data_IF_228287556955
#
_entry.id   IF_228287556955
#
_cell.length_a   1.000
_cell.length_b   1.000
_cell.length_c   1.000
_cell.angle_alpha   90.00
_cell.angle_beta   90.00
_cell.angle_gamma   90.00
#
_symmetry.space_group_name_H-M   'P 1'
#
loop_
_entity.id
_entity.type
_entity.pdbx_description
1 polymer ?
#
# COMPACT_ATOMS: atom_id res chain seq x y z
N UNK A 1 1.41 -76.74 43.19
CA UNK A 1 0.83 -75.25 42.60
C UNK A 1 1.32 -74.57 41.58
N UNK A 2 1.37 -74.81 40.56
CA UNK A 2 2.07 -74.28 39.04
C UNK A 2 0.73 -73.83 38.30
N UNK A 3 0.67 -72.53 38.46
CA UNK A 3 -0.56 -72.73 36.94
C UNK A 3 -0.34 -71.66 35.63
N UNK A 4 -0.60 -73.08 34.72
CA UNK A 4 -0.73 -72.96 33.37
C UNK A 4 -1.65 -71.67 32.85
N UNK A 5 -1.07 -70.58 32.65
CA UNK A 5 -2.04 -69.47 32.18
C UNK A 5 -2.41 -69.42 30.47
N UNK A 6 -3.67 -69.65 30.47
CA UNK A 6 -3.84 -69.57 29.06
C UNK A 6 -4.45 -68.18 28.40
N UNK A 7 -3.31 -68.18 27.40
CA UNK A 7 -3.30 -66.58 26.90
C UNK A 7 -4.75 -66.63 25.58
N UNK A 8 -5.23 -65.37 26.02
CA UNK A 8 -6.84 -65.27 25.81
C UNK A 8 -6.61 -64.63 23.77
N UNK A 9 -6.62 -64.67 23.38
CA UNK A 9 -6.67 -63.84 21.90
C UNK A 9 -7.34 -62.84 22.07
N UNK A 10 -6.50 -61.62 21.79
CA UNK A 10 -6.65 -60.11 21.33
C UNK A 10 -8.10 -60.00 20.92
N UNK A 11 -8.97 -59.66 21.19
CA UNK A 11 -10.14 -59.08 20.13
C UNK A 11 -9.83 -58.24 19.34
N UNK A 12 -10.70 -58.41 17.66
CA UNK A 12 -11.12 -57.70 16.56
C UNK A 12 -10.79 -56.37 16.62
N UNK A 13 -11.58 -56.58 17.21
CA UNK A 13 -11.56 -54.59 18.02
C UNK A 13 -10.73 -54.08 18.27
N UNK A 14 -9.38 -55.02 18.82
CA UNK A 14 -7.90 -54.08 19.25
C UNK A 14 -7.00 -54.52 18.03
N UNK A 15 -7.22 -54.70 17.00
CA UNK A 15 -6.74 -55.02 15.95
C UNK A 15 -7.27 -53.65 14.82
N UNK A 16 -8.51 -53.44 15.06
CA UNK A 16 -9.14 -52.44 14.38
C UNK A 16 -8.00 -51.40 14.41
N UNK A 17 -8.57 -51.04 15.76
CA UNK A 17 -8.23 -49.56 16.53
C UNK A 17 -6.98 -49.38 16.03
N UNK A 18 -6.13 -50.59 16.33
CA UNK A 18 -4.65 -50.75 15.67
C UNK A 18 -4.02 -50.29 14.13
N UNK A 19 -5.14 -50.55 13.46
CA UNK A 19 -5.01 -50.86 11.98
C UNK A 19 -5.75 -48.88 11.77
N UNK A 20 -6.26 -48.56 12.68
CA UNK A 20 -7.16 -46.96 12.63
C UNK A 20 -5.70 -46.35 12.80
N UNK A 21 -5.22 -46.44 13.86
CA UNK A 21 -4.38 -45.64 14.88
C UNK A 21 -3.29 -45.76 13.43
N UNK A 22 -2.30 -46.63 13.21
CA UNK A 22 -1.81 -46.94 12.06
C UNK A 22 -1.63 -46.29 10.69
N UNK A 23 -3.34 -45.96 10.19
CA UNK A 23 -3.76 -45.51 9.30
C UNK A 23 -3.62 -43.67 9.62
N UNK A 24 -3.89 -43.46 10.48
CA UNK A 24 -4.06 -42.28 11.25
C UNK A 24 -2.54 -41.48 11.13
N UNK A 25 -1.39 -42.58 11.92
CA UNK A 25 -0.16 -41.74 11.87
C UNK A 25 0.34 -42.06 10.76
N UNK A 26 0.02 -42.64 9.69
CA UNK A 26 0.97 -42.89 7.97
C UNK A 26 0.16 -41.48 7.38
N UNK A 27 -0.96 -41.03 7.55
CA UNK A 27 -1.29 -39.74 7.04
C UNK A 27 -0.94 -38.67 7.85
N UNK A 28 -0.97 -38.58 9.49
CA UNK A 28 0.33 -37.37 9.50
C UNK A 28 1.43 -37.28 9.09
N UNK A 29 1.98 -38.61 9.06
CA UNK A 29 3.69 -38.61 8.66
C UNK A 29 3.39 -37.96 6.92
N UNK A 30 2.62 -38.69 6.31
CA UNK A 30 2.30 -38.01 4.40
C UNK A 30 2.16 -37.10 4.61
N UNK A 31 1.06 -36.00 5.73
CA UNK A 31 0.86 -34.40 5.54
C UNK A 31 2.58 -34.04 5.91
N UNK A 32 3.40 -34.69 7.16
CA UNK A 32 4.80 -34.07 7.28
C UNK A 32 5.50 -33.80 6.16
N UNK A 33 5.79 -34.97 5.59
CA UNK A 33 6.97 -35.49 4.37
C UNK A 33 6.43 -33.84 3.04
N UNK A 34 5.08 -33.70 3.29
CA UNK A 34 4.25 -32.87 2.45
C UNK A 34 4.88 -31.68 2.41
N UNK A 35 4.53 -31.20 3.76
CA UNK A 35 5.31 -29.80 4.33
C UNK A 35 6.42 -29.22 4.24
N UNK A 36 7.29 -31.05 4.60
CA UNK A 36 9.20 -30.30 3.83
C UNK A 36 9.26 -31.13 2.94
N UNK A 37 8.39 -31.39 1.84
CA UNK A 37 8.64 -31.15 0.25
C UNK A 37 8.55 -29.97 0.23
N UNK A 38 7.18 -29.34 0.13
CA UNK A 38 6.49 -27.96 0.29
C UNK A 38 7.64 -27.19 0.66
N UNK A 39 8.34 -27.15 2.02
CA UNK A 39 9.33 -26.30 2.58
C UNK A 39 10.89 -26.00 1.53
N UNK A 40 11.13 -27.43 1.15
CA UNK A 40 12.27 -27.23 0.45
C UNK A 40 11.96 -27.24 -1.03
N UNK A 41 11.13 -27.33 -1.61
CA UNK A 41 11.04 -26.62 -2.63
C UNK A 41 10.97 -25.00 -2.67
N UNK A 42 9.70 -24.56 -1.76
CA UNK A 42 10.37 -22.99 -1.59
C UNK A 42 11.65 -22.67 -1.39
N UNK A 43 12.31 -23.18 -0.84
CA UNK A 43 13.64 -22.74 0.13
C UNK A 43 14.74 -22.91 -1.24
N UNK A 44 14.67 -24.19 -2.35
CA UNK A 44 15.20 -23.88 -3.60
C UNK A 44 14.84 -23.02 -4.34
N UNK A 45 13.06 -22.91 -4.67
CA UNK A 45 12.96 -21.96 -5.43
C UNK A 45 13.70 -20.01 -4.77
N UNK A 46 13.49 -20.21 -3.70
CA UNK A 46 13.98 -18.96 -3.33
C UNK A 46 15.56 -18.65 -3.71
N UNK A 47 16.03 -19.66 -3.38
CA UNK A 47 18.10 -19.81 -3.34
C UNK A 47 18.04 -19.70 -4.96
N UNK A 48 17.21 -20.14 -5.68
CA UNK A 48 16.99 -20.09 -6.99
C UNK A 48 16.63 -18.27 -7.80
N UNK A 49 15.67 -17.90 -6.75
CA UNK A 49 15.41 -16.45 -7.33
C UNK A 49 17.19 -15.65 -6.73
N UNK A 50 17.27 -15.58 -5.65
CA UNK A 50 18.37 -14.67 -5.27
C UNK A 50 20.01 -14.97 -5.66
N UNK A 51 19.48 -16.26 -6.52
CA UNK A 51 21.04 -16.37 -7.23
C UNK A 51 20.64 -15.76 -8.56
N UNK A 52 20.09 -15.11 -9.00
CA UNK A 52 19.64 -14.14 -10.18
C UNK A 52 19.76 -12.71 -10.14
N UNK A 53 20.58 -11.61 -10.52
CA UNK A 53 20.51 -10.44 -10.50
C UNK A 53 19.00 -9.82 -10.87
N UNK A 54 18.50 -8.97 -10.04
CA UNK A 54 17.51 -8.02 -10.90
C UNK A 54 17.30 -7.56 -12.16
N UNK A 55 16.49 -7.82 -12.81
CA UNK A 55 16.68 -7.57 -13.96
C UNK A 55 16.89 -6.21 -14.50
N UNK A 56 17.16 -5.56 -15.79
CA UNK A 56 17.38 -4.97 -15.97
C UNK A 56 16.18 -3.70 -16.17
N UNK A 57 15.66 -4.76 -16.93
CA UNK A 57 13.89 -4.26 -16.62
C UNK A 57 12.90 -3.86 -15.78
N UNK A 58 13.11 -4.05 -14.70
CA UNK A 58 13.33 -3.25 -13.40
C UNK A 58 13.07 -2.56 -13.08
N UNK A 59 14.53 -1.86 -13.14
CA UNK A 59 15.12 -0.71 -13.11
C UNK A 59 15.02 0.40 -14.12
N UNK A 60 14.83 -0.17 -15.40
CA UNK A 60 13.99 0.77 -16.45
C UNK A 60 12.88 1.16 -16.23
N UNK A 61 11.85 0.17 -15.76
CA UNK A 61 10.36 0.60 -15.14
C UNK A 61 10.34 1.07 -14.05
N UNK A 62 11.36 1.34 -13.08
CA UNK A 62 11.42 2.08 -11.87
C UNK A 62 11.81 3.38 -12.57
N UNK A 63 13.12 3.82 -13.14
CA UNK A 63 13.09 4.83 -13.71
C UNK A 63 12.29 6.03 -14.09
N UNK A 64 11.41 5.38 -15.55
CA UNK A 64 10.13 5.50 -16.02
C UNK A 64 9.07 5.83 -15.01
N UNK A 65 9.22 5.07 -14.22
CA UNK A 65 7.50 5.90 -13.19
C UNK A 65 8.13 6.60 -12.51
N UNK A 66 9.11 7.29 -12.14
CA UNK A 66 9.73 8.38 -11.33
C UNK A 66 9.92 9.32 -12.16
N UNK A 67 9.75 9.56 -13.55
CA UNK A 67 9.48 10.48 -14.52
C UNK A 67 7.84 10.64 -14.91
N UNK A 68 7.28 9.29 -14.72
CA UNK A 68 6.08 9.39 -15.03
C UNK A 68 5.09 10.23 -13.64
N UNK A 69 5.91 9.76 -12.59
CA UNK A 69 4.74 10.87 -11.77
C UNK A 69 5.39 12.50 -11.64
N UNK A 70 6.60 12.47 -11.88
CA UNK A 70 6.91 13.90 -11.95
C UNK A 70 6.28 14.63 -13.27
N UNK A 71 5.62 14.07 -14.60
CA UNK A 71 4.98 14.71 -15.78
C UNK A 71 3.55 14.52 -14.97
N UNK A 72 3.29 13.70 -14.59
CA UNK A 72 1.54 14.00 -14.50
C UNK A 72 1.31 15.45 -13.03
N UNK A 73 2.39 15.77 -12.52
CA UNK A 73 2.32 16.39 -11.31
C UNK A 73 1.79 15.61 -9.82
N UNK A 74 2.37 14.76 -9.87
CA UNK A 74 2.12 13.50 -8.36
C UNK A 74 3.29 13.97 -7.60
N UNK A 75 4.34 13.85 -8.03
CA UNK A 75 5.65 14.33 -7.49
C UNK A 75 6.30 15.70 -7.99
N UNK A 76 6.95 16.04 -6.70
CA UNK A 76 7.83 17.45 -6.91
C UNK A 76 9.24 16.79 -7.05
N UNK A 77 10.29 17.98 -6.54
CA UNK A 77 11.57 17.04 -6.87
C UNK A 77 12.03 16.53 -5.03
N UNK A 78 11.09 16.43 -4.41
CA UNK A 78 11.27 15.63 -3.13
C UNK A 78 10.44 14.17 -3.25
N UNK A 79 9.32 14.04 -3.71
CA UNK A 79 8.35 12.61 -3.63
C UNK A 79 9.54 11.50 -4.20
N UNK A 80 9.09 10.46 -4.34
CA UNK A 80 9.99 8.97 -4.13
C UNK A 80 8.64 7.96 -4.57
N UNK A 81 9.33 6.90 -5.40
CA UNK A 81 9.03 5.60 -5.54
C UNK A 81 10.29 4.88 -5.46
N UNK A 82 9.50 3.56 -4.54
CA UNK A 82 10.44 2.56 -4.33
C UNK A 82 9.72 0.89 -4.96
N UNK A 83 10.57 0.31 -4.86
CA UNK A 83 10.30 -1.20 -5.69
C UNK A 83 10.57 -2.32 -4.55
N UNK A 84 10.48 -3.37 -3.78
CA UNK A 84 10.73 -4.59 -3.58
C UNK A 84 11.74 -5.26 -4.53
N UNK A 85 12.41 -5.52 -3.98
CA UNK A 85 13.81 -6.13 -5.00
C UNK A 85 13.05 -7.58 -4.56
N UNK A 86 12.60 -7.91 -5.94
CA UNK A 86 11.94 -9.52 -6.41
C UNK A 86 12.93 -10.59 -6.19
N UNK A 87 14.16 -10.58 -5.77
CA UNK A 87 14.79 -11.68 -5.50
C UNK A 87 15.12 -11.99 -4.09
N UNK A 88 15.40 -10.87 -3.11
CA UNK A 88 15.59 -10.74 -1.63
C UNK A 88 14.14 -9.45 -1.17
N UNK A 89 13.57 -10.35 -0.83
CA UNK A 89 12.40 -8.90 -0.49
C UNK A 89 12.64 -8.28 1.18
N UNK A 90 13.36 -9.34 1.77
CA UNK A 90 14.11 -8.38 2.75
C UNK A 90 14.78 -6.85 2.28
N UNK A 91 14.90 -6.21 0.79
CA UNK A 91 15.61 -5.53 0.49
C UNK A 91 14.60 -4.19 -0.29
N UNK A 92 14.90 -3.43 -0.85
CA UNK A 92 14.01 -2.54 -1.98
C UNK A 92 14.68 -1.54 -2.63
N UNK A 93 14.74 -1.11 -3.48
CA UNK A 93 15.26 -0.25 -4.46
C UNK A 93 14.74 1.09 -4.50
N UNK A 94 15.06 2.07 -4.03
CA UNK A 94 14.84 3.48 -4.57
C UNK A 94 15.57 4.32 -4.96
N UNK A 95 15.75 5.58 -6.01
CA UNK A 95 16.79 6.59 -5.94
C UNK A 95 17.15 7.26 -4.66
N UNK A 96 18.51 7.57 -5.13
CA UNK A 96 19.17 8.58 -4.05
C UNK A 96 18.26 9.47 -3.91
N UNK A 97 19.22 10.65 -3.12
CA UNK A 97 18.27 11.75 -2.57
C UNK A 97 18.28 12.81 -4.22
N UNK A 98 17.80 12.53 -5.16
CA UNK A 98 17.70 13.25 -6.62
C UNK A 98 16.02 13.26 -7.10
N UNK A 99 16.01 14.69 -7.62
CA UNK A 99 14.94 14.61 -7.95
C UNK A 99 14.27 13.93 -9.18
N UNK A 100 12.70 13.14 -8.99
CA UNK A 100 12.40 12.41 -9.74
C UNK A 100 13.05 11.96 -11.15
N UNK A 101 12.22 13.73 -11.61
CA UNK A 101 13.06 13.59 -13.17
C UNK A 101 14.22 13.35 -13.88
N UNK A 102 15.10 13.67 -12.73
CA UNK A 102 16.91 13.60 -13.17
C UNK A 102 17.31 12.13 -13.18
N UNK A 103 16.29 11.38 -12.60
CA UNK A 103 16.95 9.73 -12.56
C UNK A 103 17.07 9.28 -13.57
N UNK A 104 18.14 8.81 -13.66
CA UNK A 104 18.31 8.23 -15.38
C UNK A 104 19.25 7.05 -15.53
N UNK A 105 19.85 6.32 -14.57
CA UNK A 105 20.36 5.22 -14.54
C UNK A 105 20.59 4.48 -13.70
N UNK A 106 21.44 3.25 -13.85
CA UNK A 106 21.11 2.04 -12.43
C UNK A 106 22.04 3.21 -11.17
N UNK A 107 22.44 3.75 -11.16
CA UNK A 107 23.41 3.84 -10.62
C UNK A 107 23.33 5.09 -9.33
N UNK A 108 21.96 5.85 -9.96
CA UNK A 108 21.26 6.95 -9.46
C UNK A 108 20.46 5.81 -8.29
N UNK A 109 20.22 4.54 -8.48
CA UNK A 109 19.18 3.52 -7.51
C UNK A 109 19.98 3.13 -6.66
N UNK A 110 19.47 3.22 -5.30
CA UNK A 110 20.20 2.74 -4.18
C UNK A 110 19.51 1.39 -3.77
N UNK A 111 20.21 0.43 -3.01
CA UNK A 111 19.27 -1.16 -2.14
C UNK A 111 19.41 -0.26 -0.45
N UNK A 112 18.56 -0.85 -0.41
CA UNK A 112 17.61 -0.62 1.41
C UNK A 112 17.19 -1.78 1.79
N UNK A 113 17.87 -1.64 2.91
CA UNK A 113 17.10 -2.92 4.11
C UNK A 113 15.66 -2.81 4.49
N UNK A 114 14.83 -3.88 4.40
CA UNK A 114 13.24 -3.33 4.61
C UNK A 114 13.19 -3.55 6.52
N UNK A 115 14.58 -3.80 7.11
CA UNK A 115 14.47 -3.63 8.46
C UNK A 115 14.24 -2.59 9.19
N UNK A 116 15.46 -1.34 8.48
CA UNK A 116 15.85 -0.54 8.89
C UNK A 116 15.75 0.76 8.32
N UNK A 117 15.68 0.22 6.94
CA UNK A 117 16.35 1.48 5.95
C UNK A 117 17.41 1.97 5.57
N UNK A 118 18.19 1.22 6.10
CA UNK A 118 19.73 0.95 5.94
C UNK A 118 19.85 0.93 4.36
N UNK A 119 21.13 1.65 4.15
CA UNK A 119 21.40 1.30 2.55
C UNK A 119 22.72 -0.11 3.08
N UNK A 120 22.13 -0.67 1.57
CA UNK A 120 23.01 -2.03 1.57
C UNK A 120 24.50 -1.78 1.30
N UNK A 121 24.63 -0.65 0.36
CA UNK A 121 25.99 -0.31 0.35
C UNK A 121 26.21 0.76 1.35
N UNK A 122 27.71 0.75 1.97
CA UNK A 122 28.42 1.62 2.98
C UNK A 122 28.48 2.88 2.17
N UNK A 123 29.03 2.73 1.65
CA UNK A 123 29.63 3.74 0.47
C UNK A 123 28.21 4.81 -0.47
N UNK A 124 27.17 4.33 0.12
CA UNK A 124 26.03 4.81 -0.59
C UNK A 124 26.00 6.49 -0.77
N UNK A 125 25.51 6.75 -1.70
CA UNK A 125 25.17 8.32 -2.24
C UNK A 125 24.20 8.73 -0.98
N UNK A 126 23.43 9.73 -0.22
CA UNK A 126 22.66 10.26 0.42
C UNK A 126 21.46 10.00 -0.07
N UNK A 127 20.72 9.03 0.41
CA UNK A 127 19.36 8.70 -0.10
C UNK A 127 18.14 9.86 0.64
N UNK A 128 16.76 9.40 0.67
CA UNK A 128 16.11 10.10 0.97
C UNK A 128 15.97 9.85 2.50
N UNK A 129 15.65 11.12 3.19
CA UNK A 129 15.49 11.31 4.61
C UNK A 129 14.06 10.10 5.22
N UNK A 130 13.21 10.14 4.28
CA UNK A 130 11.65 9.40 4.46
C UNK A 130 11.92 8.06 3.48
N UNK A 131 12.83 7.56 3.53
CA UNK A 131 13.08 5.78 3.12
C UNK A 131 12.15 4.86 3.98
N UNK A 132 12.11 5.56 5.38
CA UNK A 132 11.35 4.45 6.80
C UNK A 132 9.63 4.54 6.34
N UNK A 133 9.01 5.38 4.89
CA UNK A 133 8.04 5.53 4.63
C UNK A 133 7.88 3.87 3.52
N UNK A 134 8.94 4.04 3.50
CA UNK A 134 9.13 2.30 2.59
C UNK A 134 8.99 1.25 3.06
N UNK A 135 10.32 1.54 3.68
CA UNK A 135 10.48 0.02 4.90
C UNK A 135 9.70 -0.58 5.69
N UNK A 136 8.97 0.73 6.53
CA UNK A 136 8.01 0.49 6.79
C UNK A 136 6.67 -0.06 7.25
N UNK A 137 6.76 0.15 5.87
CA UNK A 137 5.21 -0.57 4.76
C UNK A 137 5.48 -1.78 4.18
N UNK A 138 6.71 -2.33 3.65
CA UNK A 138 7.39 -3.45 2.85
C UNK A 138 7.66 -4.25 4.27
N UNK A 139 7.83 -3.87 5.39
CA UNK A 139 7.64 -4.63 6.81
C UNK A 139 6.55 -5.38 7.35
N UNK A 140 5.44 -4.17 7.13
CA UNK A 140 4.12 -4.71 7.52
C UNK A 140 3.25 -5.59 6.64
N UNK A 141 3.23 -4.87 5.40
CA UNK A 141 2.92 -5.69 4.08
C UNK A 141 3.49 -6.40 3.51
N UNK A 142 3.65 -7.86 2.99
CA UNK A 142 4.56 -8.26 2.51
C UNK A 142 4.29 -9.00 1.04
N UNK A 143 2.78 -8.78 0.73
CA UNK A 143 1.96 -8.66 -0.52
C UNK A 143 2.43 -7.24 -1.46
N UNK A 144 3.09 -6.37 -0.62
CA UNK A 144 3.16 -4.97 -1.24
C UNK A 144 4.52 -4.75 -2.13
N UNK A 145 4.13 -4.50 -3.45
CA UNK A 145 5.74 -4.62 -4.24
C UNK A 145 6.56 -3.20 -4.40
N UNK A 146 5.59 -2.43 -4.25
CA UNK A 146 5.93 -0.64 -4.87
C UNK A 146 5.24 0.39 -3.97
N UNK A 147 5.73 0.94 -3.73
CA UNK A 147 5.62 2.30 -2.88
C UNK A 147 5.86 3.55 -3.29
N UNK A 148 4.81 4.63 -3.61
CA UNK A 148 4.70 5.69 -4.08
C UNK A 148 4.19 6.68 -2.84
N UNK A 149 5.05 7.81 -2.66
CA UNK A 149 4.88 8.55 -1.14
C UNK A 149 5.19 10.26 -2.55
N UNK A 150 4.46 11.16 -2.21
CA UNK A 150 4.23 12.69 -2.84
C UNK A 150 3.59 13.46 -2.18
N UNK A 151 4.10 14.71 -2.36
CA UNK A 151 3.48 15.66 -1.70
C UNK A 151 2.47 16.89 -2.43
N UNK A 152 1.72 15.74 -3.35
CA UNK A 152 0.80 16.60 -4.40
C UNK A 152 -0.50 17.46 -3.39
N UNK A 153 -0.49 18.82 -4.75
CA UNK A 153 -1.36 20.42 -3.65
C UNK A 153 -2.45 19.93 -3.59
N UNK A 154 -2.91 18.96 -5.29
CA UNK A 154 -5.04 18.69 -5.12
C UNK A 154 -5.18 17.73 -3.68
N UNK A 155 -3.81 16.97 -3.14
CA UNK A 155 -4.58 16.34 -1.98
C UNK A 155 -4.53 16.61 -0.65
N UNK A 156 -3.43 18.04 -0.60
CA UNK A 156 -3.65 18.57 0.71
C UNK A 156 -4.66 18.97 1.68
N UNK A 157 -5.47 19.62 0.87
CA UNK A 157 -6.79 20.06 1.17
C UNK A 157 -7.75 18.85 2.29
N UNK A 158 -7.54 17.86 1.81
CA UNK A 158 -8.40 16.28 2.31
C UNK A 158 -7.16 15.89 3.28
N UNK A 159 -6.36 16.59 3.63
CA UNK A 159 -5.21 15.72 4.71
C UNK A 159 -5.22 16.64 5.75
N UNK A 160 -5.97 18.36 5.86
CA UNK A 160 -6.22 19.08 7.24
C UNK A 160 -7.33 19.49 7.46
N UNK A 161 -8.50 19.51 6.06
CA UNK A 161 -9.74 19.60 6.49
C UNK A 161 -10.81 18.71 7.13
N UNK A 162 -12.00 18.75 7.48
CA UNK A 162 -12.58 17.50 7.61
C UNK A 162 -13.44 16.99 6.40
N UNK A 163 -13.26 17.62 5.29
CA UNK A 163 -14.00 16.48 4.12
C UNK A 163 -12.84 15.64 3.52
N UNK A 164 -13.51 13.77 4.01
CA UNK A 164 -12.81 13.15 3.19
C UNK A 164 -12.34 13.01 2.06
N UNK A 165 -10.94 12.43 1.55
CA UNK A 165 -10.88 12.38 0.03
C UNK A 165 -11.89 10.69 -0.10
N UNK A 166 -12.75 10.76 -1.11
CA UNK A 166 -13.71 9.48 -1.76
C UNK A 166 -13.46 9.20 -2.98
N UNK A 167 -13.54 8.33 -3.97
CA UNK A 167 -14.35 8.19 -5.48
C UNK A 167 -15.15 9.20 -5.24
N UNK A 168 -15.38 9.84 -6.33
CA UNK A 168 -16.29 10.41 -7.18
C UNK A 168 -16.22 10.22 -9.06
N UNK A 169 -15.77 9.30 -9.09
CA UNK A 169 -15.95 8.87 -10.81
C UNK A 169 -15.08 7.44 -10.25
N UNK A 170 -15.32 6.67 -11.78
CA UNK A 170 -15.02 5.08 -11.33
C UNK A 170 -13.56 4.75 -11.51
N UNK A 171 -12.39 5.28 -11.78
CA UNK A 171 -11.18 5.76 -12.05
C UNK A 171 -10.37 5.80 -10.43
N UNK A 172 -11.44 6.40 -9.64
CA UNK A 172 -11.32 6.76 -8.04
C UNK A 172 -11.08 5.85 -6.99
N UNK A 173 -11.55 4.23 -7.88
CA UNK A 173 -11.71 3.17 -7.09
C UNK A 173 -11.01 2.60 -6.56
N UNK A 174 -9.06 2.88 -7.07
CA UNK A 174 -8.67 2.49 -7.05
C UNK A 174 -7.84 2.91 -5.84
N UNK A 175 -8.08 3.69 -4.84
CA UNK A 175 -7.63 4.37 -4.03
C UNK A 175 -7.92 3.72 -2.49
N UNK A 176 -9.24 2.82 -2.35
CA UNK A 176 -10.14 2.94 -1.63
C UNK A 176 -11.68 3.68 -2.05
N UNK A 177 -12.39 2.81 -0.90
CA UNK A 177 -13.46 3.73 -0.64
C UNK A 177 -13.61 4.99 0.34
N UNK A 178 -12.15 5.52 1.35
CA UNK A 178 -12.32 6.57 2.17
C UNK A 178 -10.55 6.35 2.03
N UNK A 179 -9.89 7.53 2.13
CA UNK A 179 -8.29 7.51 2.28
C UNK A 179 -8.51 8.08 4.06
N UNK A 180 -7.88 6.68 4.57
CA UNK A 180 -7.27 7.67 5.76
C UNK A 180 -6.55 8.23 6.44
N UNK A 181 -6.46 9.54 6.99
CA UNK A 181 -5.66 10.51 7.30
C UNK A 181 -4.43 10.05 8.39
N UNK A 182 -3.37 9.61 8.39
CA UNK A 182 -2.12 9.64 9.53
C UNK A 182 -1.71 11.01 9.81
N UNK A 183 -2.13 11.37 11.04
CA UNK A 183 -1.82 12.49 12.10
C UNK A 183 -0.36 12.30 12.87
N UNK A 184 0.68 12.45 12.22
CA UNK A 184 2.49 12.45 12.60
C UNK A 184 2.31 12.90 14.61
N UNK A 185 1.69 14.24 14.26
CA UNK A 185 1.41 14.57 15.87
C UNK A 185 1.28 13.61 16.96
N UNK A 186 0.59 12.81 16.56
CA UNK A 186 -0.16 11.82 17.97
C UNK A 186 0.98 10.93 17.85
N UNK A 187 2.54 10.70 17.34
CA UNK A 187 3.23 9.71 17.49
C UNK A 187 4.53 10.33 17.62
N UNK A 188 4.60 11.73 17.30
CA UNK A 188 5.71 12.02 17.84
C UNK A 188 6.00 11.84 19.60
N UNK A 189 7.12 11.55 20.27
CA UNK A 189 7.50 11.63 21.67
C UNK A 189 7.85 12.54 22.16
N UNK A 190 7.89 12.89 23.66
CA UNK A 190 7.77 14.41 24.00
C UNK A 190 9.84 14.84 24.26
N UNK A 191 10.32 13.05 24.22
CA UNK A 191 11.74 13.45 23.72
C UNK A 191 12.24 13.64 22.51
N UNK A 192 11.62 13.88 21.21
CA UNK A 192 12.09 14.33 19.99
C UNK A 192 12.10 15.46 19.42
N UNK A 193 13.26 15.84 19.20
CA UNK A 193 13.78 17.44 19.36
C UNK A 193 13.43 17.87 18.23
N UNK A 194 12.84 17.41 16.99
CA UNK A 194 11.97 17.75 15.83
C UNK A 194 10.95 17.58 15.64
N UNK A 195 9.83 18.22 15.94
CA UNK A 195 8.38 18.07 14.85
C UNK A 195 8.21 18.35 13.19
N UNK A 196 9.29 18.00 12.56
CA UNK A 196 8.82 18.24 11.25
C UNK A 196 8.06 17.97 10.04
N UNK A 197 7.40 17.34 10.79
CA UNK A 197 6.32 16.84 9.55
C UNK A 197 6.51 15.56 8.85
N UNK A 198 7.87 15.20 8.93
CA UNK A 198 8.62 14.17 7.78
C UNK A 198 8.90 13.08 8.53
N UNK A 199 8.36 11.56 7.98
CA UNK A 199 8.57 10.14 8.48
C UNK A 199 10.29 9.53 8.63
N UNK A 200 10.79 10.27 9.29
CA UNK A 200 12.48 10.08 9.78
C UNK A 200 12.99 9.11 10.16
N UNK A 201 12.51 8.14 10.57
CA UNK A 201 12.66 6.88 11.61
C UNK A 201 11.75 5.83 11.85
N UNK A 202 12.11 4.66 12.00
CA UNK A 202 11.17 3.31 11.85
C UNK A 202 9.97 3.51 13.20
N UNK A 203 9.90 4.41 13.78
CA UNK A 203 8.64 4.60 14.73
C UNK A 203 7.67 5.92 13.95
N UNK A 204 7.63 6.36 13.49
CA UNK A 204 7.11 7.44 12.55
C UNK A 204 6.45 6.92 11.71
N UNK A 205 7.52 6.14 10.98
CA UNK A 205 7.18 4.63 9.44
C UNK A 205 6.06 4.09 9.94
N UNK A 206 6.32 3.36 11.19
CA UNK A 206 5.52 1.83 11.35
C UNK A 206 4.02 2.79 11.66
N UNK A 207 4.30 3.72 12.25
CA UNK A 207 3.19 4.74 12.71
C UNK A 207 2.03 4.87 11.73
N UNK A 208 2.69 5.61 10.25
CA UNK A 208 2.05 5.59 8.98
C UNK A 208 1.55 4.18 8.17
N UNK A 209 2.45 3.37 8.54
CA UNK A 209 1.99 1.80 8.02
C UNK A 209 0.47 1.16 8.63
N UNK A 210 0.40 1.72 9.80
CA UNK A 210 -0.80 1.35 10.70
C UNK A 210 -1.62 1.80 10.42
N UNK A 211 -1.75 2.56 9.19
CA UNK A 211 -2.85 3.58 8.82
C UNK A 211 -3.58 2.90 7.38
N UNK A 212 -2.89 2.60 6.63
CA UNK A 212 -2.60 1.58 6.08
C UNK A 212 -3.96 0.23 6.16
N UNK A 213 -4.24 0.22 7.46
CA UNK A 213 -5.39 -1.05 8.30
C UNK A 213 -5.82 0.03 8.88
N UNK A 214 -7.14 0.89 9.09
CA UNK A 214 -8.17 1.90 9.32
C UNK A 214 -8.80 0.41 11.01
N UNK A 215 -8.89 -0.04 10.94
CA UNK A 215 -9.07 -1.17 11.97
C UNK A 215 -8.37 -1.32 12.92
N UNK A 216 -7.43 -0.83 12.70
CA UNK A 216 -6.17 -0.87 13.71
C UNK A 216 -6.18 0.46 14.81
N UNK A 217 -6.39 1.35 13.65
CA UNK A 217 -6.50 3.04 14.08
C UNK A 217 -7.66 3.25 15.42
N UNK A 218 -8.73 2.52 15.26
CA UNK A 218 -9.56 2.95 16.19
C UNK A 218 -9.44 2.13 17.45
N UNK A 219 -8.16 1.02 17.94
CA UNK A 219 -7.92 0.49 18.99
C UNK A 219 -7.32 1.45 19.98
N UNK A 220 -6.82 2.58 20.01
CA UNK A 220 -6.66 2.90 21.18
C UNK A 220 -7.20 3.49 21.96
N UNK A 221 -8.52 3.65 21.89
CA UNK A 221 -9.61 3.79 22.93
C UNK A 221 -10.23 2.48 23.62
N UNK A 222 -10.43 1.73 22.41
CA UNK A 222 -11.20 0.39 22.75
C UNK A 222 -10.69 -0.95 23.58
N UNK A 223 -8.99 -0.52 23.07
CA UNK A 223 -8.17 -1.99 23.91
C UNK A 223 -8.33 -2.43 25.16
N UNK A 224 -9.30 -1.86 26.26
CA UNK A 224 -9.88 -2.27 27.42
C UNK A 224 -11.09 -3.80 27.30
N UNK A 225 -11.83 -3.33 26.62
CA UNK A 225 -12.46 -4.44 26.07
C UNK A 225 -12.59 -5.92 25.20
N UNK A 226 -11.25 -5.26 24.05
CA UNK A 226 -10.79 -6.50 23.43
C UNK A 226 -9.79 -7.93 23.64
N UNK A 227 -9.06 -7.17 25.31
CA UNK A 227 -7.99 -8.04 25.21
C UNK A 227 -8.35 -9.29 25.78
N UNK A 228 -9.93 -9.34 26.24
CA UNK A 228 -10.55 -10.14 26.55
C UNK A 228 -11.47 -11.38 26.21
N UNK A 229 -11.57 -11.05 24.54
CA UNK A 229 -11.79 -12.25 23.70
C UNK A 229 -11.24 -12.34 22.50
N UNK A 230 -10.08 -12.08 22.23
CA UNK A 230 -9.11 -12.73 21.56
C UNK A 230 -7.92 -12.59 21.57
N UNK A 231 -7.38 -13.62 22.02
CA UNK A 231 -5.57 -13.82 22.06
C UNK A 231 -4.77 -14.25 21.60
N UNK A 232 -5.49 -13.69 20.07
CA UNK A 232 -4.57 -14.26 19.15
C UNK A 232 -4.05 -13.18 18.19
N UNK A 233 -2.80 -12.73 18.04
CA UNK A 233 -2.12 -11.75 17.75
C UNK A 233 -2.48 -11.68 16.13
N UNK A 234 -3.41 -10.22 16.02
CA UNK A 234 -3.63 -10.36 14.53
C UNK A 234 -2.46 -10.05 13.70
N UNK A 235 -2.09 -11.22 12.58
CA UNK A 235 -1.66 -11.17 11.59
C UNK A 235 -1.83 -10.52 10.48
N UNK A 236 -0.81 -9.44 10.36
CA UNK A 236 -1.52 -8.24 9.35
C UNK A 236 -1.89 -8.77 8.09
N UNK A 237 -2.58 -8.70 7.20
CA UNK A 237 -3.47 -8.88 5.71
C UNK A 237 -2.17 -8.79 4.91
N UNK A 238 -1.47 -9.25 3.76
CA UNK A 238 -0.11 -9.31 2.99
C UNK A 238 -0.71 -7.83 1.81
N UNK A 239 -1.42 -7.87 2.39
CA UNK A 239 -1.92 -6.52 1.30
C UNK A 239 -3.21 -5.38 2.04
N UNK A 240 -2.46 -4.12 2.48
CA UNK A 240 -3.83 -3.10 3.53
C UNK A 240 -5.00 -3.49 3.01
N UNK A 241 -6.24 -2.73 3.40
CA UNK A 241 -6.92 -2.60 3.10
C UNK A 241 -7.72 -1.63 2.33
N UNK A 242 -6.69 -0.10 3.28
CA UNK A 242 -6.72 1.13 2.20
C UNK A 242 -5.81 0.92 1.56
N UNK A 243 -5.73 1.15 0.27
CA UNK A 243 -4.12 0.91 -0.58
C UNK A 243 -3.75 2.47 -0.97
N UNK A 244 -4.21 3.67 0.06
CA UNK A 244 -3.49 5.30 -0.34
C UNK A 244 -4.14 5.74 1.34
N UNK A 245 -3.15 6.24 1.64
CA UNK A 245 -3.09 7.23 2.88
C UNK A 245 -2.41 8.39 2.98
N UNK A 246 -3.30 9.43 3.65
CA UNK A 246 -3.02 10.99 3.81
C UNK A 246 -2.06 11.21 4.59
N UNK A 247 -1.21 12.64 4.54
CA UNK A 247 -0.54 12.54 5.46
C UNK A 247 -0.73 13.87 6.37
N UNK A 248 -1.38 14.09 7.02
CA UNK A 248 -1.49 15.57 7.58
C UNK A 248 -0.66 16.67 7.12
N UNK A 249 -1.06 17.59 6.56
CA UNK A 249 -0.09 18.53 6.23
C UNK A 249 0.78 18.35 5.56
N UNK A 250 1.44 17.06 5.06
CA UNK A 250 2.25 16.78 4.50
C UNK A 250 2.30 16.27 2.83
N UNK A 251 1.34 15.06 2.79
CA UNK A 251 0.98 14.54 1.18
C UNK A 251 -0.01 13.38 1.18
N UNK A 252 0.39 12.56 0.41
CA UNK A 252 -0.16 10.90 0.80
C UNK A 252 1.32 9.93 0.35
N UNK A 253 1.22 8.78 0.75
CA UNK A 253 1.11 7.65 0.36
C UNK A 253 0.53 6.56 0.09
N UNK A 254 0.63 5.55 -0.99
CA UNK A 254 0.01 4.90 -1.74
C UNK A 254 0.70 3.61 -2.14
N UNK A 255 0.20 2.24 -2.05
CA UNK A 255 0.81 1.22 -2.49
C UNK A 255 0.60 0.40 -3.61
N UNK A 256 1.39 -0.98 -3.88
CA UNK A 256 0.59 -1.74 -5.27
C UNK A 256 1.27 -2.82 -5.26
N UNK A 257 0.36 -3.99 -5.90
CA UNK A 257 1.46 -4.74 -5.67
C UNK A 257 2.04 -4.80 -7.35
N UNK A 258 2.25 -4.15 -8.11
CA UNK A 258 2.93 -3.65 -9.49
C UNK A 258 3.52 -2.45 -9.22
N UNK A 259 4.95 -1.82 -9.93
CA UNK A 259 5.16 -0.82 -10.59
C UNK A 259 4.18 0.35 -10.97
N UNK A 260 3.05 -0.52 -12.05
CA UNK A 260 2.37 0.11 -12.59
C UNK A 260 1.26 0.22 -12.18
N UNK A 261 0.86 -0.19 -10.80
CA UNK A 261 -0.07 -0.05 -10.15
C UNK A 261 -0.26 0.80 -9.11
N UNK A 262 1.19 1.01 -8.66
CA UNK A 262 1.48 2.00 -7.44
C UNK A 262 1.23 3.42 -8.02
N UNK A 263 1.73 3.45 -9.36
CA UNK A 263 2.37 4.60 -10.31
C UNK A 263 0.33 4.85 -10.78
N UNK A 264 -0.59 4.12 -11.41
CA UNK A 264 -1.56 4.29 -11.74
C UNK A 264 -2.45 4.85 -10.42
N UNK A 265 -2.46 4.51 -9.21
CA UNK A 265 -3.28 4.81 -7.86
C UNK A 265 -2.28 6.10 -7.64
N UNK A 266 -1.55 6.74 -7.70
CA UNK A 266 -1.05 7.78 -7.26
C UNK A 266 -1.76 8.61 -8.16
N UNK A 267 -1.51 8.75 -9.62
CA UNK A 267 -2.02 9.85 -10.67
C UNK A 267 -3.82 9.70 -10.62
N UNK A 268 -4.23 8.54 -10.23
CA UNK A 268 -5.79 9.18 -9.99
C UNK A 268 -5.95 9.34 -8.64
N UNK A 269 -5.38 8.94 -7.64
CA UNK A 269 -5.53 9.77 -6.59
C UNK A 269 -5.85 11.63 -6.48
N UNK A 270 -4.49 11.83 -7.44
CA UNK A 270 -4.62 13.37 -7.84
C UNK A 270 -5.80 13.29 -8.39
N UNK A 271 -5.88 12.85 -9.51
CA UNK A 271 -6.91 13.56 -10.74
C UNK A 271 -8.36 13.69 -9.86
N UNK A 272 -8.48 12.73 -9.25
CA UNK A 272 -9.93 12.34 -8.02
C UNK A 272 -10.19 13.63 -6.87
N UNK A 273 -8.29 14.04 -6.12
CA UNK A 273 -8.97 14.98 -5.11
C UNK A 273 -9.12 16.19 -5.82
N UNK A 274 -8.74 16.30 -7.29
CA UNK A 274 -8.85 17.84 -7.96
C UNK A 274 -10.52 17.80 -8.55
N UNK A 275 -10.77 16.55 -8.93
CA UNK A 275 -12.83 16.43 -9.41
C UNK A 275 -13.57 16.41 -8.36
N UNK A 276 -13.29 16.19 -6.85
CA UNK A 276 -13.44 16.16 -5.82
C UNK A 276 -13.72 17.88 -5.20
N UNK A 277 -12.52 18.38 -5.72
CA UNK A 277 -12.31 19.64 -4.67
C UNK A 277 -12.99 20.92 -5.90
N UNK A 278 -13.52 20.33 -6.87
CA UNK A 278 -14.15 21.12 -8.09
C UNK A 278 -15.68 20.84 -7.99
N UNK A 279 -16.18 19.81 -7.92
CA UNK A 279 -17.42 19.51 -7.88
C UNK A 279 -18.09 19.69 -5.96
N UNK A 280 -16.89 20.08 -4.71
CA UNK A 280 -17.24 20.47 -3.80
C UNK A 280 -17.78 22.36 -4.26
N UNK A 281 -16.96 22.67 -4.82
CA UNK A 281 -16.71 24.10 -4.77
C UNK A 281 -18.11 24.65 -5.72
N UNK A 282 -18.64 23.39 -7.14
CA UNK A 282 -19.49 23.97 -8.03
C UNK A 282 -20.57 23.79 -6.62
N UNK A 283 -20.92 22.81 -5.88
CA UNK A 283 -21.72 22.07 -5.81
C UNK A 283 -22.53 23.40 -4.18
N UNK A 284 -21.37 24.00 -3.28
CA UNK A 284 -21.38 25.10 -2.94
C UNK A 284 -21.92 26.27 -3.24
N UNK A 285 -21.70 26.26 -4.51
CA UNK A 285 -22.02 27.73 -5.45
C UNK A 285 -23.68 27.71 -5.46
N UNK A 286 -24.20 26.29 -5.70
CA UNK A 286 -25.50 25.94 -6.36
C UNK A 286 -25.96 26.21 -4.89
N UNK A 287 -26.20 25.61 -3.89
CA UNK A 287 -26.35 25.90 -2.38
C UNK A 287 -26.71 27.10 -1.99
N UNK A 288 -25.39 27.72 -2.54
CA UNK A 288 -25.88 29.87 -2.03
C UNK A 288 -26.86 30.38 -2.88
N UNK A 289 -27.34 29.98 -3.94
CA UNK A 289 -28.62 30.12 -4.61
C UNK A 289 -29.45 29.57 -4.41
N UNK A 290 -29.59 28.39 -3.50
CA UNK A 290 -30.99 28.51 -3.27
C UNK A 290 -31.15 28.76 -1.86
N UNK A 291 -30.28 29.85 -1.01
CA UNK A 291 -30.48 30.71 -0.32
C UNK A 291 -31.18 31.92 -0.58
N UNK A 292 -30.50 32.32 -1.63
CA UNK A 292 -31.08 33.65 -2.27
C UNK A 292 -31.78 33.65 -2.90
N UNK A 293 -33.05 32.42 -3.17
CA UNK A 293 -33.76 32.36 -3.83
C UNK A 293 -35.05 32.65 -2.84
N UNK A 294 -34.83 31.73 -1.46
CA UNK A 294 -35.28 32.02 -0.64
C UNK A 294 -35.52 33.39 0.27
N UNK A 295 -34.31 34.10 0.19
CA UNK A 295 -34.49 35.68 0.51
C UNK A 295 -35.10 36.78 -0.62
N UNK A 296 -35.33 36.24 -1.58
CA UNK A 296 -36.32 37.18 -2.84
C UNK A 296 -37.42 36.67 -3.26
N UNK A 297 -37.87 34.99 -2.79
CA UNK A 297 -38.76 34.92 -2.80
C UNK A 297 -40.26 35.35 -1.76
N UNK A 298 -41.15 35.68 -2.01
CA UNK A 298 -41.73 36.40 -0.73
C UNK A 298 -42.80 35.22 0.49
N UNK A 299 -42.60 33.73 -0.01
CA UNK A 299 -42.65 32.72 1.17
C UNK A 299 -41.98 32.77 2.18
N UNK A 300 -42.31 32.89 3.21
CA UNK A 300 -41.62 32.21 4.37
C UNK A 300 -41.81 30.99 4.75
N UNK A 301 -41.00 30.49 4.15
CA UNK A 301 -40.36 29.11 4.68
C UNK A 301 -39.73 29.32 5.77
N UNK A 302 -40.25 28.51 7.40
CA UNK A 302 -39.38 28.59 7.97
C UNK A 302 -38.56 27.38 8.35
N UNK A 303 -37.90 26.60 7.92
CA UNK A 303 -37.26 25.27 7.95
C UNK A 303 -35.71 26.11 7.87
N UNK A 304 -34.95 24.75 7.76
CA UNK A 304 -33.16 25.48 7.43
C UNK A 304 -33.61 24.98 5.70
N UNK A 305 -32.29 26.11 5.36
CA UNK A 305 -32.08 26.11 3.66
C UNK A 305 -32.26 24.36 3.37
N UNK A 306 -32.35 23.92 1.97
CA UNK A 306 -31.98 23.06 0.83
C UNK A 306 -30.90 23.20 0.87
N UNK A 307 -30.01 22.00 1.27
CA UNK A 307 -28.85 22.09 0.95
C UNK A 307 -28.63 20.36 -0.08
N UNK A 308 -27.68 20.50 -1.05
CA UNK A 308 -27.62 18.91 -1.36
C UNK A 308 -26.14 18.57 -1.26
N UNK A 309 -25.52 17.49 -0.79
CA UNK A 309 -24.19 17.06 -1.29
C UNK A 309 -24.10 16.41 -2.79
N UNK A 310 -22.66 16.54 -2.90
CA UNK A 310 -22.29 15.70 -4.10
C UNK A 310 -22.48 13.99 -4.01
N UNK A 311 -22.53 13.57 -4.86
CA UNK A 311 -22.57 12.22 -4.64
C UNK A 311 -21.28 11.49 -4.80
N UNK A 312 -21.14 10.76 -4.09
CA UNK A 312 -19.75 9.80 -3.76
C UNK A 312 -20.32 8.29 -4.73
N UNK A 313 -19.20 7.78 -4.91
CA UNK A 313 -19.37 6.28 -5.34
C UNK A 313 -19.26 5.50 -4.00
N UNK A 314 -20.29 4.81 -4.01
CA UNK A 314 -20.96 3.92 -2.34
C UNK A 314 -19.75 2.79 -3.08
N UNK A 315 -19.16 1.56 -1.88
CA UNK A 315 -18.30 0.78 -1.54
C UNK A 315 -18.12 -0.31 -2.62
N UNK A 316 -19.37 -0.59 -2.69
CA UNK A 316 -19.35 -1.50 -4.38
C UNK A 316 -19.10 -0.92 -5.40
N UNK A 317 -19.70 0.31 -5.76
CA UNK A 317 -19.67 0.85 -7.26
C UNK A 317 -17.80 1.19 -7.13
N UNK A 318 -16.83 1.90 -6.17
CA UNK A 318 -16.05 1.99 -6.02
C UNK A 318 -14.89 0.82 -6.20
N UNK A 319 -15.76 -0.71 -5.87
CA UNK A 319 -14.81 -1.87 -5.78
C UNK A 319 -14.73 -2.26 -6.89
N UNK A 320 -16.03 -2.47 -7.69
CA UNK A 320 -16.46 -3.30 -8.78
C UNK A 320 -15.68 -2.28 -10.12
N UNK A 321 -15.84 -0.88 -10.04
CA UNK A 321 -15.07 -0.17 -10.80
C UNK A 321 -13.39 -0.34 -11.01
N UNK A 322 -12.89 -0.36 -9.78
CA UNK A 322 -11.74 -0.83 -10.23
C UNK A 322 -10.93 -2.08 -10.58
N UNK A 323 -12.12 -3.17 -9.90
CA UNK A 323 -11.83 -4.82 -10.60
C UNK A 323 -12.37 -4.72 -12.34
N UNK A 324 -13.28 -3.78 -12.80
CA UNK A 324 -13.42 -3.82 -14.07
C UNK A 324 -12.01 -3.31 -15.09
N UNK A 325 -11.50 -2.18 -14.28
CA UNK A 325 -10.59 -1.44 -15.31
C UNK A 325 -9.20 -1.72 -14.90
N UNK A 326 -8.61 -2.71 -13.52
CA UNK A 326 -7.87 -2.93 -13.47
C UNK A 326 -6.70 -3.71 -14.64
N UNK A 327 -7.83 -4.98 -14.88
CA UNK A 327 -7.27 -5.43 -16.56
C UNK A 327 -6.74 -4.71 -17.50
N UNK A 328 -6.95 -3.55 -17.48
CA UNK A 328 -6.50 -2.23 -19.36
C UNK A 328 -5.78 -1.20 -18.45
N UNK A 329 -5.48 -1.58 -17.15
CA UNK A 329 -4.63 -0.40 -16.42
C UNK A 329 -3.33 -0.38 -17.05
N UNK A 330 -2.62 -1.28 -17.79
CA UNK A 330 -1.62 -0.97 -18.88
C UNK A 330 -1.90 -0.10 -19.72
N UNK A 331 -3.39 0.23 -20.53
CA UNK A 331 -3.35 0.96 -21.39
C UNK A 331 -2.95 2.58 -21.17
N UNK A 332 -3.47 3.59 -19.47
CA UNK A 332 -2.69 4.55 -19.54
C UNK A 332 -1.10 4.18 -19.25
N UNK A 333 -0.27 3.20 -18.50
CA UNK A 333 0.84 2.60 -18.23
C UNK A 333 1.61 3.27 -20.00
N UNK A 334 1.08 2.36 -20.50
CA UNK A 334 1.82 2.97 -21.89
C UNK A 334 1.81 3.89 -22.65
N UNK A 335 0.95 4.79 -22.60
CA UNK A 335 0.64 6.15 -22.81
C UNK A 335 1.52 7.30 -22.35
N UNK A 336 1.47 6.78 -20.98
CA UNK A 336 2.40 7.21 -20.37
C UNK A 336 3.77 7.60 -20.27
N UNK A 337 4.39 6.19 -20.48
CA UNK A 337 5.44 5.96 -20.66
C UNK A 337 6.17 6.75 -22.33
N UNK A 338 4.94 6.42 -23.14
CA UNK A 338 5.26 7.04 -24.75
C UNK A 338 5.13 8.76 -24.31
N UNK A 339 4.62 9.72 -23.43
CA UNK A 339 4.63 10.51 -23.07
C UNK A 339 6.06 11.34 -22.16
N UNK A 340 6.73 10.54 -21.11
CA UNK A 340 8.02 10.52 -20.88
C UNK A 340 9.03 10.37 -22.14
N UNK A 341 9.05 9.74 -22.57
CA UNK A 341 10.36 9.18 -23.43
C UNK A 341 10.24 9.79 -24.95
N UNK A 342 8.77 10.78 -25.29
CA UNK A 342 8.88 12.43 -25.81
C UNK A 342 9.26 13.36 -25.58
N UNK A 343 9.60 13.77 -24.16
CA UNK A 343 9.77 14.28 -23.76
C UNK A 343 11.15 14.96 -23.46
N UNK A 344 11.83 16.28 -23.45
CA UNK A 344 13.01 16.33 -23.51
C UNK A 344 13.89 16.80 -22.51
N UNK A 345 13.22 15.96 -21.09
CA UNK A 345 13.77 16.47 -19.89
C UNK A 345 14.21 15.13 -19.29
N UNK A 346 13.59 13.93 -19.98
CA UNK A 346 13.56 12.21 -19.04
C UNK A 346 14.54 11.77 -19.91
N UNK A 347 15.22 11.28 -19.30
CA UNK A 347 16.47 10.01 -19.76
C UNK A 347 16.60 9.18 -18.59
N UNK A 348 16.47 7.96 -19.65
CA UNK A 348 16.27 6.61 -19.32
C UNK A 348 17.67 5.67 -20.14
N UNK A 349 18.84 5.50 -19.43
CA UNK A 349 20.00 5.13 -20.49
C UNK A 349 19.41 3.21 -19.87
N UNK A 350 18.91 3.12 -19.35
CA UNK A 350 18.15 1.76 -19.57
C UNK A 350 17.20 0.97 -20.74
N UNK A 351 16.98 2.49 -21.35
CA UNK A 351 16.12 1.85 -22.90
C UNK A 351 14.87 2.21 -21.60
N UNK A 352 13.62 1.59 -23.13
CA UNK A 352 12.23 1.95 -22.30
C UNK A 352 11.86 0.28 -21.99
N UNK A 353 10.97 0.45 -21.11
CA UNK A 353 10.52 -0.76 -20.15
C UNK A 353 9.65 -1.63 -20.58
N UNK A 354 9.46 -2.48 -20.36
CA UNK A 354 8.70 -3.64 -21.23
C UNK A 354 7.40 -3.06 -21.77
N UNK A 355 6.73 -3.33 -22.99
CA UNK A 355 5.75 -2.88 -23.30
C UNK A 355 5.20 -1.64 -23.31
N UNK A 356 6.13 -0.79 -23.37
CA UNK A 356 6.18 0.86 -23.36
C UNK A 356 6.43 1.20 -25.30
#
# INVERSE_FOLDING_TARGET
FNPTTTARPKSEVHIIIQRFQANSARSHYLHLLLIKVLRKHQQRSALLRASKPPSKELFSTLITANHILHYHDVVDAYGHISVRNPQDPNNFFMSRSLAPALVSKREDLEEYRVSDASPINKDAPKGYAERYIHSEIYKKYKGIHCVVHARAEAVLPFSVGSIPLRPVFHMGGVMGIQCPVFDIAQHYKSSDALHSMLVTNEHLGAGLAAAFNPSTMLSRGTNLLRSFVTSQPEVPPDVPPSPTVLMRGHGFACVGTTIEEAVYRAVYTCVNARVQTQSLLMQGTYNIGLIGERFGGGDKETGPAKHEDIKYLNDREAKDSWFAIQGTADRPWKLWCAEVANSCLYHNELGPPPGA
#
